data_IF_941527772810
#
_entry.id   IF_941527772810
#
_cell.length_a   1.000
_cell.length_b   1.000
_cell.length_c   1.000
_cell.angle_alpha   90.00
_cell.angle_beta   90.00
_cell.angle_gamma   90.00
#
_symmetry.space_group_name_H-M   'P 1'
#
loop_
_entity.id
_entity.type
_entity.pdbx_description
1 polymer ?
#
# COMPACT_ATOMS: atom_id res chain seq x y z
N UNK A 1 -26.62 49.55 -81.43
CA UNK A 1 -26.51 49.03 -80.47
C UNK A 1 -26.16 48.02 -80.21
N UNK A 2 -25.94 46.78 -80.71
CA UNK A 2 -25.08 45.70 -80.72
C UNK A 2 -23.90 45.72 -81.09
N UNK A 3 -23.14 46.60 -82.22
CA UNK A 3 -21.54 46.59 -82.58
C UNK A 3 -20.78 47.27 -81.48
N UNK A 4 -21.38 48.28 -80.26
CA UNK A 4 -20.56 48.55 -79.76
C UNK A 4 -20.64 48.16 -78.33
N UNK A 5 -21.31 46.88 -78.00
CA UNK A 5 -21.33 46.09 -76.96
C UNK A 5 -20.12 45.12 -77.41
N UNK A 6 -19.78 44.99 -78.51
CA UNK A 6 -18.93 43.56 -78.97
C UNK A 6 -17.74 44.50 -78.88
N UNK A 7 -17.48 45.39 -79.11
CA UNK A 7 -15.97 46.35 -79.15
C UNK A 7 -15.42 46.15 -77.62
N UNK A 8 -16.75 46.57 -76.96
CA UNK A 8 -16.16 46.69 -75.65
C UNK A 8 -15.75 45.44 -74.89
N UNK A 9 -16.54 44.89 -74.67
CA UNK A 9 -16.16 43.19 -74.32
C UNK A 9 -14.64 42.74 -75.00
N UNK A 10 -14.72 42.93 -76.05
CA UNK A 10 -13.39 42.67 -76.56
C UNK A 10 -11.91 43.20 -76.40
N UNK A 11 -12.46 44.69 -75.68
CA UNK A 11 -11.57 45.16 -74.74
C UNK A 11 -11.19 44.78 -73.50
N UNK A 12 -12.06 44.79 -72.77
CA UNK A 12 -12.27 43.92 -71.45
C UNK A 12 -11.24 42.88 -71.33
N UNK A 13 -11.37 41.79 -72.43
CA UNK A 13 -10.80 40.23 -72.73
C UNK A 13 -9.30 40.44 -72.68
N UNK A 14 -9.33 41.60 -73.60
CA UNK A 14 -8.00 42.22 -73.98
C UNK A 14 -6.98 42.10 -72.67
N UNK A 15 -7.37 43.05 -71.80
CA UNK A 15 -6.94 43.77 -71.01
C UNK A 15 -7.19 42.28 -69.69
N UNK A 16 -7.95 42.27 -69.58
CA UNK A 16 -8.16 40.76 -68.95
C UNK A 16 -6.48 39.82 -69.01
N UNK A 17 -6.62 39.21 -70.42
CA UNK A 17 -5.39 38.47 -70.64
C UNK A 17 -4.11 39.21 -70.81
N UNK A 18 -3.80 40.62 -71.05
CA UNK A 18 -2.50 41.15 -70.69
C UNK A 18 -2.05 41.09 -69.11
N UNK A 19 -3.43 41.39 -68.50
CA UNK A 19 -2.93 41.24 -67.34
C UNK A 19 -2.79 40.22 -66.66
N UNK A 20 -3.70 38.83 -67.17
CA UNK A 20 -2.82 37.35 -66.83
C UNK A 20 -1.17 37.20 -67.23
N UNK A 21 -0.97 37.75 -68.06
CA UNK A 21 0.49 37.88 -69.08
C UNK A 21 1.50 38.26 -67.92
N UNK A 22 0.94 39.18 -67.18
CA UNK A 22 1.53 40.10 -66.62
C UNK A 22 2.19 39.56 -65.23
N UNK A 23 1.00 38.69 -64.44
CA UNK A 23 0.96 38.10 -63.59
C UNK A 23 1.14 36.58 -63.13
N UNK A 24 2.12 36.32 -64.75
CA UNK A 24 2.40 35.05 -64.73
C UNK A 24 4.14 35.04 -64.12
N UNK A 25 3.92 34.50 -63.06
CA UNK A 25 4.93 34.61 -62.10
C UNK A 25 5.62 33.68 -62.88
N UNK A 26 7.00 33.65 -63.07
CA UNK A 26 7.85 32.85 -63.93
C UNK A 26 8.31 31.71 -62.48
N UNK A 27 7.89 30.64 -62.32
CA UNK A 27 9.12 29.77 -61.25
C UNK A 27 9.99 29.54 -61.84
N UNK A 28 10.98 30.05 -61.83
CA UNK A 28 12.23 29.64 -62.06
C UNK A 28 12.69 28.45 -61.41
N UNK A 29 12.82 27.13 -61.77
CA UNK A 29 13.14 25.87 -61.30
C UNK A 29 14.37 26.26 -61.61
N UNK A 30 15.56 26.28 -61.00
CA UNK A 30 17.15 26.46 -61.24
C UNK A 30 17.63 25.08 -61.23
N UNK A 31 18.47 24.71 -62.53
CA UNK A 31 18.95 23.78 -62.97
C UNK A 31 20.05 22.85 -61.94
N UNK A 32 19.48 21.75 -61.62
CA UNK A 32 20.32 21.19 -60.84
C UNK A 32 19.76 19.59 -60.21
N UNK A 33 20.34 18.29 -60.75
CA UNK A 33 20.05 16.66 -60.04
C UNK A 33 20.14 17.15 -58.61
N UNK A 34 18.81 16.44 -57.84
CA UNK A 34 19.23 16.35 -56.65
C UNK A 34 20.28 15.25 -56.16
N UNK A 35 20.98 15.07 -55.41
CA UNK A 35 22.02 14.22 -54.57
C UNK A 35 21.06 12.41 -54.65
N UNK A 36 21.99 11.89 -53.87
CA UNK A 36 21.11 11.06 -53.21
C UNK A 36 20.62 11.08 -51.70
N UNK A 37 21.02 12.49 -51.28
CA UNK A 37 20.86 13.41 -50.07
C UNK A 37 19.90 14.16 -50.10
N UNK A 38 19.42 14.31 -51.15
CA UNK A 38 18.04 15.50 -51.51
C UNK A 38 18.79 16.74 -51.45
N UNK A 39 19.98 16.76 -51.57
CA UNK A 39 20.97 18.27 -51.84
C UNK A 39 20.94 18.50 -53.49
N UNK A 40 21.31 19.76 -54.13
CA UNK A 40 21.62 20.08 -55.03
C UNK A 40 22.51 21.79 -55.29
N UNK A 41 23.21 21.69 -56.39
CA UNK A 41 23.80 22.90 -56.49
C UNK A 41 23.26 23.92 -57.17
N UNK A 42 23.16 24.84 -56.62
CA UNK A 42 22.21 26.75 -57.28
C UNK A 42 23.79 27.36 -57.66
N UNK A 43 24.07 27.22 -58.84
CA UNK A 43 25.18 27.79 -59.34
C UNK A 43 24.83 28.94 -59.62
N UNK A 44 23.93 29.71 -59.77
CA UNK A 44 23.55 31.14 -60.09
C UNK A 44 22.95 31.80 -57.88
N UNK A 45 22.66 31.36 -57.52
CA UNK A 45 22.37 31.03 -56.19
C UNK A 45 20.97 31.69 -56.08
N UNK A 46 20.28 31.08 -56.75
CA UNK A 46 18.62 31.44 -57.19
C UNK A 46 18.26 31.45 -55.79
N UNK A 47 18.11 31.00 -54.56
CA UNK A 47 18.00 30.20 -53.28
C UNK A 47 18.09 31.63 -52.32
N UNK A 48 18.61 32.35 -53.01
CA UNK A 48 19.88 33.19 -51.42
C UNK A 48 20.16 32.22 -50.56
N UNK A 49 20.83 30.86 -51.03
CA UNK A 49 21.46 30.09 -49.36
C UNK A 49 22.81 29.48 -49.91
N UNK A 50 23.09 29.98 -51.26
CA UNK A 50 24.22 29.68 -51.68
C UNK A 50 24.87 28.57 -52.66
N UNK A 51 25.90 28.09 -53.12
CA UNK A 51 26.12 27.10 -54.12
C UNK A 51 25.04 25.65 -53.67
N UNK A 52 25.29 25.39 -52.63
CA UNK A 52 24.42 23.92 -52.59
C UNK A 52 23.38 23.77 -51.58
N UNK A 53 22.13 23.88 -51.74
CA UNK A 53 21.26 23.13 -50.59
C UNK A 53 20.63 22.07 -50.76
N UNK A 54 19.74 22.18 -49.62
CA UNK A 54 18.95 20.83 -49.27
C UNK A 54 17.52 21.19 -49.55
N UNK A 55 16.56 19.84 -50.01
CA UNK A 55 15.47 20.04 -49.65
C UNK A 55 14.31 18.63 -49.39
N UNK A 56 14.28 18.28 -47.79
CA UNK A 56 14.19 17.43 -47.51
C UNK A 56 12.70 17.83 -46.65
N UNK A 57 11.27 17.59 -47.44
CA UNK A 57 9.99 17.63 -47.18
C UNK A 57 9.64 19.44 -46.97
N UNK A 58 10.88 20.12 -46.60
CA UNK A 58 10.74 21.42 -45.89
C UNK A 58 11.41 22.66 -46.58
N UNK A 59 10.96 23.96 -46.41
CA UNK A 59 11.21 24.28 -47.27
C UNK A 59 12.77 24.07 -47.76
N UNK A 60 13.90 25.15 -49.16
CA UNK A 60 14.95 25.02 -49.12
C UNK A 60 15.58 25.74 -48.17
N UNK A 61 17.01 24.79 -47.59
CA UNK A 61 17.89 25.00 -46.61
C UNK A 61 19.07 24.12 -46.58
N UNK A 62 19.89 24.78 -45.31
CA UNK A 62 21.19 24.39 -45.41
C UNK A 62 21.39 23.47 -44.61
N UNK A 63 22.30 22.70 -44.82
CA UNK A 63 22.95 21.53 -43.52
C UNK A 63 23.94 22.26 -42.49
N UNK A 64 23.92 23.21 -41.73
CA UNK A 64 24.89 23.08 -40.58
C UNK A 64 26.22 22.13 -40.21
N UNK A 65 27.39 21.73 -40.69
CA UNK A 65 27.70 20.47 -40.02
C UNK A 65 27.36 18.92 -40.85
N UNK A 66 26.20 18.83 -41.91
CA UNK A 66 25.72 18.33 -42.35
C UNK A 66 24.58 17.50 -41.64
N UNK A 67 24.01 18.26 -40.49
CA UNK A 67 22.91 17.87 -39.99
C UNK A 67 21.88 19.11 -40.46
N UNK A 68 20.36 18.00 -40.76
CA UNK A 68 19.21 19.02 -41.05
C UNK A 68 19.09 19.45 -40.52
N UNK A 69 18.58 20.63 -40.17
CA UNK A 69 17.98 21.73 -39.12
C UNK A 69 16.53 21.43 -38.81
N UNK A 70 16.29 20.99 -39.25
CA UNK A 70 14.62 20.42 -39.31
C UNK A 70 14.54 18.57 -39.06
N UNK A 71 15.59 18.22 -39.23
CA UNK A 71 15.46 16.63 -38.80
C UNK A 71 15.95 16.80 -37.15
N UNK A 72 15.19 17.21 -36.22
CA UNK A 72 15.91 16.58 -34.77
C UNK A 72 16.15 15.24 -34.56
N UNK A 73 17.37 15.62 -34.31
CA UNK A 73 17.71 14.03 -33.71
C UNK A 73 16.71 13.73 -32.38
N UNK A 74 15.58 13.93 -31.97
CA UNK A 74 14.93 13.50 -31.06
C UNK A 74 13.93 11.86 -31.71
N UNK A 75 14.89 10.92 -31.64
CA UNK A 75 14.02 9.84 -31.12
C UNK A 75 13.51 9.77 -29.82
N UNK A 76 12.49 10.23 -29.64
CA UNK A 76 11.95 10.31 -28.57
C UNK A 76 11.36 8.79 -27.61
N UNK A 77 12.75 8.56 -26.94
CA UNK A 77 12.92 6.93 -26.13
C UNK A 77 11.88 7.19 -24.75
N UNK A 78 10.61 7.19 -25.29
CA UNK A 78 9.46 6.91 -24.37
C UNK A 78 10.63 5.58 -23.30
N UNK A 79 10.51 6.18 -22.13
CA UNK A 79 11.44 5.63 -21.09
C UNK A 79 10.77 4.30 -20.66
N UNK A 80 11.61 2.78 -20.82
CA UNK A 80 10.68 1.85 -20.67
C UNK A 80 10.36 1.60 -19.14
N UNK A 81 8.95 0.96 -19.11
CA UNK A 81 9.09 1.34 -17.69
C UNK A 81 9.89 0.13 -17.06
N UNK A 82 9.60 1.02 -15.58
CA UNK A 82 10.18 0.18 -14.18
C UNK A 82 9.90 -0.85 -13.67
N UNK A 83 10.17 -1.90 -13.42
CA UNK A 83 9.70 -2.72 -13.41
C UNK A 83 9.83 -2.78 -11.35
N UNK A 84 9.08 -3.47 -11.03
CA UNK A 84 8.98 -4.35 -9.15
C UNK A 84 10.28 -4.84 -8.96
N UNK A 85 10.80 -4.37 -8.59
CA UNK A 85 12.44 -5.40 -7.58
C UNK A 85 12.25 -6.18 -6.55
N UNK A 86 11.26 -5.54 -5.33
CA UNK A 86 11.17 -6.44 -4.33
C UNK A 86 9.62 -5.64 -3.68
N UNK A 87 9.57 -6.15 -2.39
CA UNK A 87 8.46 -5.95 -1.83
C UNK A 87 8.66 -5.76 -0.27
N UNK A 88 8.51 -4.86 0.54
CA UNK A 88 9.04 -5.22 1.58
C UNK A 88 7.88 -4.77 2.57
N UNK A 89 7.48 -5.92 3.95
CA UNK A 89 6.41 -5.79 4.68
C UNK A 89 7.06 -4.42 5.62
N UNK A 90 6.73 -2.96 6.30
CA UNK A 90 7.25 -2.67 7.30
C UNK A 90 6.10 -2.47 8.54
N UNK A 91 6.76 -4.01 9.21
CA UNK A 91 6.38 -4.26 10.47
C UNK A 91 7.85 -5.07 11.31
N UNK A 92 7.51 -4.90 12.52
CA UNK A 92 8.62 -5.43 13.75
C UNK A 92 8.42 -6.97 13.21
N UNK A 93 9.68 -8.12 13.08
CA UNK A 93 9.27 -9.12 12.70
C UNK A 93 8.75 -10.16 14.20
N UNK A 94 7.68 -10.71 13.54
CA UNK A 94 6.47 -11.71 14.93
C UNK A 94 5.97 -10.92 15.53
N UNK A 95 4.70 -10.95 15.00
CA UNK A 95 3.45 -9.60 16.05
C UNK A 95 2.46 -10.99 16.76
N UNK A 96 2.54 -10.43 18.20
CA UNK A 96 1.98 -11.12 18.80
C UNK A 96 0.27 -10.63 18.70
N UNK A 97 -0.75 -11.04 18.73
CA UNK A 97 -2.00 -10.85 18.70
C UNK A 97 -2.71 -11.38 19.88
N UNK A 98 -3.67 -10.85 20.74
CA UNK A 98 -4.80 -11.39 20.98
C UNK A 98 -6.34 -11.46 19.73
N UNK A 99 -6.89 -12.83 20.42
CA UNK A 99 -8.29 -13.22 19.81
C UNK A 99 -9.27 -12.08 19.99
N UNK A 100 -9.65 -11.39 18.28
CA UNK A 100 -10.41 -9.78 18.16
C UNK A 100 -9.56 -8.56 18.07
N UNK A 101 -8.16 -8.76 18.12
CA UNK A 101 -7.50 -7.79 17.88
C UNK A 101 -7.51 -6.93 16.64
N UNK A 102 -7.27 -5.83 16.06
CA UNK A 102 -7.08 -5.62 14.89
C UNK A 102 -5.75 -4.77 14.65
N UNK A 103 -4.79 -5.41 13.66
CA UNK A 103 -3.25 -4.18 13.42
C UNK A 103 -3.74 -4.25 11.73
N UNK A 104 -3.20 -2.67 11.40
CA UNK A 104 -2.59 -2.73 9.82
C UNK A 104 -1.32 -2.54 9.57
N UNK A 105 -1.06 -4.30 8.25
CA UNK A 105 0.05 -3.88 8.10
C UNK A 105 0.46 -3.20 6.90
N UNK A 106 0.94 -2.70 6.88
CA UNK A 106 1.59 -1.57 5.39
C UNK A 106 2.89 -2.06 4.62
N UNK A 107 3.34 -2.09 3.14
CA UNK A 107 4.06 -2.32 2.42
C UNK A 107 4.80 -1.71 1.23
N UNK A 108 5.96 -1.59 0.92
CA UNK A 108 6.60 -0.52 0.64
C UNK A 108 6.96 -1.63 -1.39
N UNK A 109 6.79 -0.92 -2.20
CA UNK A 109 7.75 -1.46 -3.58
C UNK A 109 8.61 -0.88 -3.74
N UNK A 110 10.19 -1.06 -3.97
CA UNK A 110 10.86 -0.80 -4.90
C UNK A 110 11.37 -1.45 -6.15
N UNK A 111 11.91 -0.09 -6.84
CA UNK A 111 12.17 1.05 -6.64
C UNK A 111 11.06 1.92 -6.50
N UNK A 112 10.83 2.87 -5.76
CA UNK A 112 9.95 3.54 -5.90
C UNK A 112 9.57 4.40 -6.74
N UNK A 113 10.28 4.40 -7.68
CA UNK A 113 9.66 5.04 -9.17
C UNK A 113 8.84 3.74 -10.10
N UNK A 114 8.95 2.13 -9.68
CA UNK A 114 8.20 0.94 -10.24
C UNK A 114 6.94 1.68 -10.99
N UNK A 115 6.36 1.46 -11.87
CA UNK A 115 4.65 1.85 -13.14
C UNK A 115 4.16 1.08 -12.19
N UNK A 116 3.68 0.26 -11.43
CA UNK A 116 3.04 -0.68 -11.38
C UNK A 116 3.29 -0.60 -9.93
N UNK A 117 2.60 -0.08 -8.68
CA UNK A 117 2.63 -0.16 -7.28
C UNK A 117 1.31 -1.14 -6.26
N UNK A 118 0.80 -1.53 -6.96
CA UNK A 118 -0.44 -2.62 -6.69
C UNK A 118 -0.10 -3.40 -5.52
N UNK A 119 -0.57 -3.84 -4.71
CA UNK A 119 -0.37 -4.87 -3.19
C UNK A 119 -1.15 -5.21 -3.33
N UNK A 120 -1.28 -6.86 -3.14
CA UNK A 120 -2.48 -7.48 -2.92
C UNK A 120 -2.14 -8.60 -1.64
N UNK A 121 -3.28 -9.19 -0.69
CA UNK A 121 -2.73 -9.20 0.73
C UNK A 121 -3.14 -11.14 0.57
N UNK A 122 -2.53 -11.78 0.93
CA UNK A 122 -3.14 -13.01 1.30
C UNK A 122 -2.68 -13.74 2.79
N UNK A 123 -3.62 -14.36 3.37
CA UNK A 123 -3.06 -15.33 4.92
C UNK A 123 -3.29 -16.82 4.25
N UNK A 124 -2.35 -17.39 5.30
CA UNK A 124 -2.49 -18.84 4.89
C UNK A 124 -3.00 -19.84 5.60
N UNK A 125 -3.82 -18.96 6.53
CA UNK A 125 -5.08 -19.86 7.52
C UNK A 125 -6.13 -18.88 8.07
N UNK A 126 -7.13 -18.41 6.84
CA UNK A 126 -8.22 -17.60 7.34
C UNK A 126 -9.06 -17.72 8.41
N UNK A 127 -9.08 -19.30 9.12
CA UNK A 127 -9.56 -19.29 10.44
C UNK A 127 -8.76 -18.76 11.83
N UNK A 128 -7.61 -18.54 11.41
CA UNK A 128 -6.84 -17.85 12.52
C UNK A 128 -6.46 -16.18 12.20
N UNK A 129 -6.50 -15.53 11.32
CA UNK A 129 -5.88 -14.43 10.70
C UNK A 129 -6.60 -14.58 9.47
N UNK A 130 -7.31 -13.20 9.27
CA UNK A 130 -8.25 -12.42 8.09
C UNK A 130 -7.07 -11.31 7.52
N UNK A 131 -6.71 -11.25 6.05
CA UNK A 131 -6.07 -9.54 5.80
C UNK A 131 -7.13 -9.61 4.67
N UNK A 132 -7.76 -7.93 4.49
CA UNK A 132 -8.38 -7.00 4.20
C UNK A 132 -7.59 -6.47 2.84
N UNK A 133 -7.90 -6.34 1.80
CA UNK A 133 -7.09 -5.22 0.73
C UNK A 133 -6.32 -4.53 1.10
N UNK A 134 -6.81 -3.72 1.95
CA UNK A 134 -6.06 -2.74 2.68
C UNK A 134 -5.06 -2.74 3.83
N UNK A 135 -4.49 -4.06 4.00
CA UNK A 135 -3.71 -4.66 4.86
C UNK A 135 -3.83 -4.76 6.08
N UNK A 136 -4.98 -4.26 6.64
CA UNK A 136 -6.32 -4.77 7.61
C UNK A 136 -6.17 -5.86 8.31
N UNK A 137 -5.58 -6.36 9.44
CA UNK A 137 -5.41 -7.69 9.85
C UNK A 137 -6.36 -7.87 11.31
N UNK A 138 -6.94 -8.56 11.21
CA UNK A 138 -8.03 -9.31 12.23
C UNK A 138 -7.83 -10.65 12.93
N UNK A 139 -7.24 -10.51 14.08
CA UNK A 139 -7.34 -12.15 14.62
C UNK A 139 -8.37 -12.54 15.24
N UNK A 140 -8.55 -14.13 14.18
CA UNK A 140 -10.37 -14.70 14.59
C UNK A 140 -9.81 -16.05 15.65
N UNK A 141 -9.01 -16.59 15.38
CA UNK A 141 -8.84 -17.82 16.33
C UNK A 141 -7.18 -17.81 16.79
N UNK A 142 -7.15 -18.71 18.29
CA UNK A 142 -5.65 -18.74 18.54
C UNK A 142 -4.52 -19.35 17.72
N UNK A 143 -3.79 -19.52 16.94
CA UNK A 143 -2.54 -20.34 16.01
C UNK A 143 -1.82 -19.12 15.69
N UNK A 144 -0.88 -19.91 14.57
CA UNK A 144 0.03 -19.04 13.53
C UNK A 144 -0.75 -19.15 12.07
N UNK A 145 -0.67 -17.80 11.65
CA UNK A 145 -1.08 -17.30 10.13
C UNK A 145 0.34 -16.58 9.72
N UNK A 146 0.30 -17.00 8.31
CA UNK A 146 1.37 -15.73 7.43
C UNK A 146 0.65 -15.44 7.14
N UNK A 147 1.21 -13.78 6.70
CA UNK A 147 0.57 -12.65 6.29
C UNK A 147 1.54 -12.79 4.86
N UNK A 148 1.00 -12.39 3.78
CA UNK A 148 1.77 -12.51 2.60
C UNK A 148 1.23 -11.14 1.79
N UNK A 149 2.36 -10.31 1.34
CA UNK A 149 2.22 -9.19 0.28
C UNK A 149 2.78 -9.63 -0.75
N UNK A 150 1.84 -9.07 -1.93
CA UNK A 150 2.07 -9.74 -3.25
C UNK A 150 2.26 -8.36 -4.05
N UNK A 151 3.02 -8.24 -4.79
CA UNK A 151 2.96 -7.40 -6.13
C UNK A 151 3.05 -7.78 -7.76
N UNK A 152 2.47 -7.06 -8.29
CA UNK A 152 1.45 -7.16 -9.46
C UNK A 152 2.59 -8.07 -10.75
N UNK A 153 3.78 -8.44 -10.46
CA UNK A 153 4.68 -9.17 -11.14
C UNK A 153 5.28 -10.10 -10.34
N UNK A 154 4.72 -10.62 -9.26
CA UNK A 154 4.45 -11.45 -8.75
C UNK A 154 5.74 -11.65 -7.41
N UNK A 155 6.49 -10.21 -7.00
CA UNK A 155 7.47 -10.62 -5.70
C UNK A 155 6.39 -10.48 -4.52
N UNK A 156 6.77 -10.97 -3.64
CA UNK A 156 6.56 -11.70 -2.45
C UNK A 156 7.08 -10.84 -0.92
N UNK A 157 6.47 -10.99 -0.04
CA UNK A 157 7.37 -10.62 1.04
C UNK A 157 6.24 -11.34 2.58
N UNK A 158 6.68 -11.40 3.22
CA UNK A 158 5.49 -12.34 3.97
C UNK A 158 5.98 -11.98 5.58
N UNK A 159 4.94 -11.95 6.77
CA UNK A 159 5.07 -11.97 8.21
C UNK A 159 3.94 -12.92 9.05
N UNK A 160 5.10 -13.50 9.26
CA UNK A 160 4.18 -14.54 10.77
C UNK A 160 3.19 -14.36 12.18
N UNK A 161 2.16 -13.78 11.89
CA UNK A 161 1.63 -13.60 13.39
C UNK A 161 1.25 -14.99 14.07
N UNK A 162 0.85 -14.50 15.19
CA UNK A 162 1.16 -15.33 16.71
C UNK A 162 -0.16 -14.93 17.22
N UNK A 163 -1.13 -15.76 17.22
CA UNK A 163 -2.91 -15.63 18.05
C UNK A 163 -2.40 -16.24 19.34
N UNK A 164 -2.90 -15.41 20.47
CA UNK A 164 -2.73 -16.02 21.57
C UNK A 164 -4.61 -15.79 22.18
N UNK A 165 -4.69 -16.85 23.19
CA UNK A 165 -6.12 -16.31 23.29
C UNK A 165 -6.55 -15.34 24.04
N UNK A 166 -7.66 -14.49 24.01
CA UNK A 166 -8.00 -13.57 24.98
C UNK A 166 -8.23 -13.87 26.31
N UNK A 167 -7.05 -13.50 26.94
CA UNK A 167 -7.28 -13.36 28.76
C UNK A 167 -8.60 -13.53 29.19
N UNK A 168 -9.26 -14.25 29.77
CA UNK A 168 -10.45 -13.40 30.80
C UNK A 168 -10.77 -12.86 31.55
N UNK A 169 -11.60 -12.06 32.00
CA UNK A 169 -11.62 -11.28 32.19
C UNK A 169 -11.10 -11.77 34.03
N UNK A 170 -10.17 -11.12 34.81
CA UNK A 170 -10.15 -11.93 36.18
C UNK A 170 -11.21 -10.74 37.11
N UNK A 171 -12.11 -11.62 37.29
CA UNK A 171 -13.05 -11.32 38.59
C UNK A 171 -12.22 -11.18 39.49
N UNK A 172 -11.79 -9.96 40.26
CA UNK A 172 -11.35 -9.93 41.67
C UNK A 172 -12.28 -9.65 42.55
N UNK A 173 -12.30 -11.09 42.81
CA UNK A 173 -13.39 -11.47 44.30
C UNK A 173 -12.89 -10.82 45.09
N UNK A 174 -13.02 -9.64 45.85
CA UNK A 174 -12.67 -8.95 47.14
C UNK A 174 -13.19 -9.98 48.19
N UNK A 175 -12.18 -10.60 48.11
CA UNK A 175 -12.35 -11.67 49.57
C UNK A 175 -11.97 -11.01 50.76
N UNK A 176 -13.07 -9.97 51.55
CA UNK A 176 -12.92 -8.68 52.61
C UNK A 176 -12.62 -10.36 53.79
N UNK A 177 -11.62 -11.13 54.15
CA UNK A 177 -11.71 -11.90 55.08
C UNK A 177 -11.66 -11.33 56.73
N UNK A 178 -12.65 -11.17 57.43
CA UNK A 178 -12.74 -11.35 58.51
C UNK A 178 -11.94 -11.69 59.26
N UNK A 179 -11.37 -10.55 60.27
CA UNK A 179 -10.91 -11.22 61.38
C UNK A 179 -10.86 -12.31 62.18
N UNK A 180 -10.56 -13.42 62.45
CA UNK A 180 -10.77 -13.85 63.33
C UNK A 180 -10.18 -13.83 64.89
N UNK A 181 -10.35 -13.58 65.91
CA UNK A 181 -9.72 -13.33 66.98
C UNK A 181 -9.43 -14.98 67.75
N UNK A 182 -8.45 -15.04 68.42
CA UNK A 182 -8.05 -16.09 69.06
C UNK A 182 -8.10 -15.72 70.21
N UNK A 183 -9.22 -16.48 71.00
CA UNK A 183 -8.95 -16.47 72.24
C UNK A 183 -7.74 -17.66 73.50
N UNK A 184 -6.92 -16.77 73.76
CA UNK A 184 -5.80 -17.62 74.10
C UNK A 184 -6.47 -18.17 75.56
N UNK A 185 -6.59 -19.83 75.53
CA UNK A 185 -6.80 -20.31 77.35
C UNK A 185 -5.99 -20.20 78.16
N UNK A 186 -6.02 -19.32 78.94
CA UNK A 186 -4.78 -19.40 80.60
C UNK A 186 -4.43 -20.99 81.52
N UNK A 187 -4.12 -21.48 81.11
CA UNK A 187 -3.74 -22.90 82.16
C UNK A 187 -3.15 -22.26 83.29
N UNK A 188 -4.09 -22.18 84.23
CA UNK A 188 -3.35 -22.09 85.40
C UNK A 188 -3.00 -23.31 86.27
N UNK A 189 -1.92 -23.78 86.35
CA UNK A 189 -1.50 -24.81 86.84
C UNK A 189 -1.16 -24.13 88.64
N UNK A 190 -1.99 -24.59 89.51
CA UNK A 190 -1.48 -24.02 90.97
C UNK A 190 -1.19 -25.23 91.65
N UNK A 191 0.19 -25.28 91.55
CA UNK A 191 0.70 -25.93 92.42
C UNK A 191 0.70 -25.69 94.26
N UNK A 192 0.50 -25.78 95.23
CA UNK A 192 0.80 -25.82 96.70
C UNK A 192 0.32 -26.89 97.18
N UNK A 193 1.15 -27.92 98.13
CA UNK A 193 0.87 -28.74 98.84
C UNK A 193 1.37 -27.88 100.12
N UNK A 194 0.39 -28.74 101.28
CA UNK A 194 0.25 -28.41 102.98
C UNK A 194 -0.93 -27.97 103.17
N UNK A 195 -1.52 -28.80 104.33
CA UNK A 195 -1.34 -29.53 105.29
C UNK A 195 -2.00 -30.80 105.95
N UNK A 196 -1.55 -31.43 107.05
CA UNK A 196 -2.65 -32.18 107.40
C UNK A 196 -3.61 -31.52 108.35
N UNK A 197 -5.08 -32.43 108.68
CA UNK A 197 -5.61 -32.39 109.73
C UNK A 197 -7.18 -32.50 109.42
N UNK A 198 -7.68 -33.37 109.64
CA UNK A 198 -9.37 -33.81 109.76
C UNK A 198 -10.55 -33.33 108.93
N UNK A 199 -10.96 -34.85 108.88
CA UNK A 199 -12.25 -34.93 108.36
C UNK A 199 -13.12 -34.58 106.85
N UNK A 200 -13.85 -35.66 106.92
CA UNK A 200 -14.72 -36.43 106.07
C UNK A 200 -15.58 -34.87 105.11
N UNK A 201 -15.82 -34.88 103.86
CA UNK A 201 -17.17 -34.79 103.01
C UNK A 201 -17.64 -35.20 101.73
N UNK A 202 -18.43 -35.95 101.79
CA UNK A 202 -19.19 -36.25 100.02
C UNK A 202 -19.42 -35.92 98.92
N UNK A 203 -19.37 -36.56 98.04
CA UNK A 203 -19.91 -35.49 97.01
C UNK A 203 -20.54 -36.07 95.42
N UNK A 204 -21.24 -36.41 95.10
CA UNK A 204 -21.75 -37.50 94.08
C UNK A 204 -22.24 -36.43 92.94
N UNK A 205 -22.03 -36.63 91.82
CA UNK A 205 -23.09 -35.99 90.47
C UNK A 205 -22.27 -34.82 89.56
N UNK A 206 -22.61 -34.73 88.44
CA UNK A 206 -23.43 -34.95 87.63
C UNK A 206 -23.46 -35.80 86.25
N UNK A 207 -24.13 -36.07 85.44
CA UNK A 207 -24.00 -37.03 84.20
C UNK A 207 -24.70 -36.48 83.59
N UNK A 208 -24.25 -36.96 81.98
CA UNK A 208 -25.46 -36.81 80.78
C UNK A 208 -25.83 -35.91 79.76
N UNK A 209 -25.99 -36.25 78.76
CA UNK A 209 -26.65 -36.36 77.88
C UNK A 209 -26.25 -34.79 76.68
N UNK A 210 -26.43 -35.26 75.57
CA UNK A 210 -26.75 -35.64 74.23
C UNK A 210 -25.81 -35.88 73.03
N UNK A 211 -25.70 -37.28 73.00
CA UNK A 211 -25.08 -37.58 71.54
C UNK A 211 -26.06 -38.62 71.37
N UNK A 212 -26.99 -38.37 69.95
CA UNK A 212 -28.25 -39.05 69.47
C UNK A 212 -28.95 -38.48 68.28
N UNK A 213 -28.71 -37.25 68.15
CA UNK A 213 -29.79 -36.39 66.88
C UNK A 213 -29.08 -36.27 65.78
N UNK A 214 -28.05 -35.99 65.28
CA UNK A 214 -26.89 -35.34 64.38
C UNK A 214 -26.60 -36.64 63.29
N UNK A 215 -26.59 -37.81 63.29
CA UNK A 215 -26.09 -38.95 62.58
C UNK A 215 -26.86 -39.57 61.70
N UNK A 216 -28.08 -39.13 61.28
CA UNK A 216 -29.20 -39.73 60.46
C UNK A 216 -29.45 -39.13 59.38
N UNK A 217 -29.43 -38.42 58.81
CA UNK A 217 -29.82 -37.74 57.38
C UNK A 217 -28.81 -37.37 56.25
N UNK A 218 -28.33 -38.31 55.72
CA UNK A 218 -27.79 -39.14 55.02
C UNK A 218 -28.16 -39.74 53.41
N UNK A 219 -29.13 -39.61 52.58
CA UNK A 219 -29.48 -40.06 52.04
C UNK A 219 -30.97 -40.01 51.63
N UNK A 220 -30.93 -39.12 50.71
CA UNK A 220 -32.18 -39.29 49.74
C UNK A 220 -32.03 -38.05 48.91
N UNK A 221 -31.43 -38.59 47.16
CA UNK A 221 -30.91 -37.91 45.64
C UNK A 221 -30.27 -37.07 45.56
#
# INVERSE_FOLDING_TARGET
MIREKTKTIGRILLSIVIILLLFSSNTFAHSGRTDSNGGHRDNKNASGLGYYHYHHGYGPHLHPNGVCPYETPEKTTIPEPVDVSSVMINSMDNTVLEVGAETVLSAAIYPSDAENKSITWSSSDINVAIVSEDGMVTAINPGSAIITAKSSNGKTNSITLNIDEKAKPVSTVTEEQASSEQETQEMIETNSNQDESGSSVLGYGVVAAIVAWFLLRKKKK
#
